data_IF_048025844795
#
_entry.id   IF_048025844795
#
_cell.length_a   1.000
_cell.length_b   1.000
_cell.length_c   1.000
_cell.angle_alpha   90.00
_cell.angle_beta   90.00
_cell.angle_gamma   90.00
#
_symmetry.space_group_name_H-M   'P 1'
#
loop_
_entity.id
_entity.type
_entity.pdbx_description
1 polymer ?
#
# COMPACT_ATOMS: atom_id res chain seq x y z
N UNK A 1 16.52 0.23 -9.10
CA UNK A 1 15.45 0.42 -8.71
C UNK A 1 15.05 0.21 -7.09
N UNK A 2 13.39 0.32 -6.96
CA UNK A 2 12.82 0.56 -5.96
C UNK A 2 11.58 -0.59 -6.64
N UNK A 3 11.47 -1.60 -6.00
CA UNK A 3 10.06 -2.63 -6.07
C UNK A 3 9.15 -2.24 -5.20
N UNK A 4 7.92 -1.94 -5.44
CA UNK A 4 7.26 -1.34 -4.07
C UNK A 4 5.58 -2.92 -4.45
N UNK A 5 5.45 -3.23 -3.10
CA UNK A 5 4.38 -4.20 -3.29
C UNK A 5 3.43 -3.61 -2.34
N UNK A 6 2.04 -4.15 -2.77
CA UNK A 6 0.85 -4.00 -1.68
C UNK A 6 -0.34 -4.12 -2.14
N UNK A 7 -1.22 -4.04 -1.87
CA UNK A 7 -2.43 -3.81 -2.42
C UNK A 7 -3.39 -2.57 -3.29
N UNK A 8 -4.28 -2.31 -3.16
CA UNK A 8 -4.92 -1.27 -3.80
C UNK A 8 -4.52 0.13 -2.85
N UNK A 9 -3.73 0.38 -1.70
CA UNK A 9 -3.12 1.12 -1.45
C UNK A 9 -1.99 1.71 -2.18
N UNK A 10 -1.00 0.54 -2.76
CA UNK A 10 0.51 0.89 -3.54
C UNK A 10 -0.33 1.19 -4.74
N UNK A 11 -1.21 0.61 -5.00
CA UNK A 11 -2.02 0.40 -6.35
C UNK A 11 -2.58 2.23 -6.72
N UNK A 12 -3.09 2.87 -5.78
CA UNK A 12 -3.17 4.38 -6.16
C UNK A 12 -4.71 4.14 -6.40
N UNK A 13 -5.91 3.44 -5.84
CA UNK A 13 -7.36 3.00 -6.22
C UNK A 13 -7.72 4.58 -6.44
N UNK A 14 -7.53 5.13 -4.92
CA UNK A 14 -8.16 5.99 -4.54
C UNK A 14 -7.97 7.38 -5.28
N UNK A 15 -6.91 7.27 -5.79
CA UNK A 15 -6.29 8.30 -6.87
C UNK A 15 -7.68 8.13 -8.34
N UNK A 16 -7.47 7.57 -8.69
CA UNK A 16 -8.54 6.86 -9.85
C UNK A 16 -10.09 8.12 -9.61
N UNK A 17 -10.47 7.88 -8.41
CA UNK A 17 -11.35 8.26 -8.13
C UNK A 17 -11.55 9.46 -7.70
N UNK A 18 -10.38 10.34 -7.94
CA UNK A 18 -10.46 11.45 -7.44
C UNK A 18 -9.74 12.45 -8.74
N UNK A 19 -9.25 11.79 -9.35
CA UNK A 19 -9.37 12.57 -11.27
C UNK A 19 -10.94 12.15 -11.70
N UNK A 20 -11.36 11.20 -11.45
CA UNK A 20 -12.99 11.14 -12.12
C UNK A 20 -14.25 12.00 -11.68
N UNK A 21 -13.68 12.33 -10.38
CA UNK A 21 -14.70 13.28 -9.77
C UNK A 21 -14.31 14.62 -10.02
N UNK A 22 -12.98 14.70 -9.79
CA UNK A 22 -12.21 16.45 -9.40
C UNK A 22 -12.02 16.78 -10.96
N UNK A 23 -11.54 16.27 -11.77
CA UNK A 23 -10.85 16.66 -13.51
C UNK A 23 -12.38 16.68 -14.22
N UNK A 24 -13.15 15.08 -14.27
CA UNK A 24 -14.02 14.69 -15.22
C UNK A 24 -15.70 15.06 -14.86
N UNK A 25 -15.88 15.62 -13.14
CA UNK A 25 -17.03 15.82 -13.26
C UNK A 25 -17.81 14.49 -12.90
N UNK A 26 -17.18 13.61 -12.59
CA UNK A 26 -17.81 12.34 -12.41
C UNK A 26 -18.92 12.09 -11.05
N UNK A 27 -20.33 12.02 -10.73
CA UNK A 27 -20.51 12.09 -9.33
C UNK A 27 -20.37 11.25 -8.52
N UNK A 28 -19.97 11.69 -7.14
CA UNK A 28 -19.74 10.18 -6.26
C UNK A 28 -20.72 9.24 -6.30
N UNK A 29 -22.12 9.59 -6.50
CA UNK A 29 -23.57 8.40 -6.47
C UNK A 29 -22.99 7.93 -7.27
N UNK A 30 -22.28 8.11 -8.81
CA UNK A 30 -21.92 6.87 -9.60
C UNK A 30 -20.81 6.43 -9.68
N UNK A 31 -19.88 6.61 -9.12
CA UNK A 31 -19.04 5.90 -8.78
C UNK A 31 -18.87 5.04 -7.87
N UNK A 32 -20.10 4.93 -6.73
CA UNK A 32 -20.41 4.07 -5.71
C UNK A 32 -21.05 3.38 -6.56
N UNK A 33 -22.14 3.53 -7.01
CA UNK A 33 -22.95 2.43 -7.92
C UNK A 33 -22.63 1.75 -9.10
N UNK A 34 -20.88 2.32 -9.50
CA UNK A 34 -20.99 1.49 -10.92
C UNK A 34 -19.61 1.40 -10.77
N UNK A 35 -18.61 2.16 -10.36
CA UNK A 35 -17.12 2.46 -10.45
C UNK A 35 -16.27 1.26 -9.04
N UNK A 36 -16.88 1.17 -7.68
CA UNK A 36 -16.35 0.42 -6.72
C UNK A 36 -16.29 -0.80 -7.30
N UNK A 37 -15.22 -1.72 -7.00
CA UNK A 37 -15.31 -3.30 -7.18
C UNK A 37 -16.24 -3.77 -6.62
N UNK A 38 -16.62 -5.05 -7.08
CA UNK A 38 -16.42 -5.61 -7.95
C UNK A 38 -17.20 -5.35 -9.48
N UNK A 39 -18.26 -4.45 -9.13
CA UNK A 39 -19.13 -3.62 -10.86
C UNK A 39 -18.19 -3.21 -11.79
N UNK A 40 -16.83 -2.95 -11.21
CA UNK A 40 -15.61 -2.56 -12.09
C UNK A 40 -14.56 -2.38 -11.95
N UNK A 41 -13.69 -2.80 -12.82
CA UNK A 41 -12.23 -3.35 -13.29
C UNK A 41 -11.61 -1.69 -12.97
N UNK A 42 -10.88 -1.16 -12.18
CA UNK A 42 -9.88 0.67 -12.52
C UNK A 42 -9.12 -0.27 -13.43
N UNK A 43 -8.48 -1.07 -13.73
CA UNK A 43 -7.53 -0.89 -14.68
C UNK A 43 -8.14 -0.94 -16.13
N UNK A 44 -9.53 -0.63 -16.30
CA UNK A 44 -10.63 -0.07 -17.34
C UNK A 44 -10.31 1.25 -17.41
N UNK A 45 -10.44 2.25 -16.10
CA UNK A 45 -9.86 3.71 -16.28
C UNK A 45 -9.14 4.23 -17.67
N UNK A 46 -9.76 5.56 -18.06
CA UNK A 46 -8.71 5.93 -19.21
C UNK A 46 -7.68 6.55 -18.86
N UNK A 47 -6.28 6.77 -20.12
CA UNK A 47 -5.12 6.63 -20.23
C UNK A 47 -4.76 7.65 -19.18
N UNK A 48 -5.49 8.89 -19.19
CA UNK A 48 -5.51 10.36 -18.43
C UNK A 48 -6.11 9.82 -16.58
N UNK A 49 -6.56 8.84 -16.13
CA UNK A 49 -7.09 8.52 -15.51
C UNK A 49 -5.84 7.61 -14.86
N UNK A 50 -5.26 7.09 -15.13
CA UNK A 50 -3.96 6.17 -14.91
C UNK A 50 -3.12 6.88 -14.93
N UNK A 51 -2.77 7.82 -15.98
CA UNK A 51 -1.44 9.05 -16.14
C UNK A 51 -1.40 9.86 -14.27
N UNK A 52 -2.91 9.97 -13.58
CA UNK A 52 -2.71 10.88 -13.00
C UNK A 52 -2.35 10.03 -11.63
N UNK A 53 -2.75 8.81 -11.49
CA UNK A 53 -2.86 7.79 -10.35
C UNK A 53 -1.42 7.59 -10.52
N UNK A 54 -0.72 7.09 -11.23
CA UNK A 54 1.03 7.14 -11.73
C UNK A 54 1.83 8.23 -11.21
N UNK A 55 1.71 9.49 -11.56
CA UNK A 55 2.16 10.50 -10.71
C UNK A 55 1.68 11.08 -9.36
N UNK A 56 0.60 10.74 -8.66
CA UNK A 56 0.46 10.78 -7.42
C UNK A 56 0.44 9.56 -6.60
N UNK A 57 0.84 8.63 -7.18
CA UNK A 57 0.66 7.39 -6.15
C UNK A 57 2.10 7.58 -5.47
N UNK A 58 2.21 6.76 -3.95
CA UNK A 58 3.51 7.00 -2.54
C UNK A 58 4.75 6.31 -3.69
N UNK A 59 4.10 5.20 -4.37
CA UNK A 59 5.14 4.33 -5.00
C UNK A 59 5.92 5.74 -6.15
N UNK A 60 5.78 6.16 -6.94
CA UNK A 60 6.06 7.66 -7.78
C UNK A 60 7.10 8.30 -7.38
N UNK A 61 6.26 9.04 -5.69
CA UNK A 61 6.66 10.22 -5.21
C UNK A 61 7.82 9.67 -4.09
N UNK A 62 7.91 8.74 -3.79
CA UNK A 62 8.79 8.15 -3.52
C UNK A 62 9.97 8.16 -4.21
N UNK A 63 10.21 7.51 -5.54
CA UNK A 63 11.42 7.24 -6.50
C UNK A 63 11.86 8.05 -6.97
N UNK A 64 10.88 9.59 -7.32
CA UNK A 64 11.08 10.60 -7.82
C UNK A 64 11.68 11.42 -6.61
N UNK A 65 11.59 11.55 -5.12
CA UNK A 65 12.51 12.12 -4.34
C UNK A 65 13.99 11.45 -4.45
N UNK A 66 14.09 10.05 -4.69
CA UNK A 66 15.47 9.68 -4.51
C UNK A 66 16.11 9.82 -5.88
N UNK A 67 15.33 9.84 -6.98
CA UNK A 67 15.97 10.03 -8.51
C UNK A 67 16.46 8.33 -8.76
N UNK A 68 15.08 7.92 -8.52
CA UNK A 68 15.64 6.41 -8.73
C UNK A 68 13.97 5.93 -9.79
N UNK A 69 14.60 4.72 -10.38
CA UNK A 69 13.49 3.83 -11.46
C UNK A 69 12.62 3.12 -10.33
N UNK A 70 11.77 3.00 -10.61
CA UNK A 70 10.45 1.79 -9.80
C UNK A 70 9.77 0.99 -10.22
N UNK A 71 9.40 0.33 -9.64
CA UNK A 71 8.32 -0.93 -10.12
C UNK A 71 7.75 -0.89 -9.66
N UNK A 72 6.11 -1.64 -9.83
CA UNK A 72 5.23 -1.95 -8.86
C UNK A 72 4.99 -3.68 -9.29
N UNK A 73 4.83 -4.03 -8.32
CA UNK A 73 5.26 -6.05 -8.24
C UNK A 73 3.94 -6.36 -8.69
N UNK A 74 2.81 -5.65 -9.16
CA UNK A 74 1.25 -5.60 -9.21
C UNK A 74 0.94 -4.97 -10.59
N UNK A 75 0.02 -5.57 -11.63
CA UNK A 75 0.04 -5.04 -12.57
C UNK A 75 -1.79 -4.31 -12.66
N UNK A 76 -2.19 -4.62 -11.50
CA UNK A 76 -3.41 -4.56 -10.78
C UNK A 76 -3.80 -3.93 -9.76
N UNK A 77 -4.55 -3.45 -9.32
CA UNK A 77 -5.93 -3.45 -7.77
C UNK A 77 -5.59 -4.24 -7.19
N UNK A 78 -6.02 -4.01 -6.00
CA UNK A 78 -6.24 -5.05 -5.04
C UNK A 78 -5.09 -6.20 -4.46
N UNK A 79 -5.46 -7.06 -4.04
CA UNK A 79 -4.35 -8.41 -3.02
C UNK A 79 -4.43 -8.49 -1.27
N UNK A 80 -3.20 -9.14 -1.49
CA UNK A 80 -3.69 -9.97 0.00
C UNK A 80 -1.75 -9.95 0.51
N UNK A 81 -1.45 -10.83 1.72
CA UNK A 81 0.14 -10.62 1.88
C UNK A 81 -0.08 -12.27 1.29
N UNK A 82 -0.62 -13.05 0.62
CA UNK A 82 -0.16 -14.41 0.41
C UNK A 82 0.68 -14.14 -1.18
N UNK A 83 -0.23 -13.39 -2.00
CA UNK A 83 0.21 -13.03 -3.23
C UNK A 83 1.24 -12.14 -3.33
N UNK A 84 1.56 -11.26 -2.46
CA UNK A 84 2.44 -10.45 -2.66
C UNK A 84 4.05 -11.66 -2.28
N UNK A 85 4.27 -12.43 -1.36
CA UNK A 85 5.15 -13.55 -1.41
C UNK A 85 5.40 -14.03 -2.77
N UNK A 86 4.27 -14.49 -3.22
CA UNK A 86 4.64 -15.48 -4.68
C UNK A 86 4.99 -14.44 -5.38
N UNK A 87 4.42 -13.29 -5.91
CA UNK A 87 4.70 -11.89 -7.01
C UNK A 87 6.04 -11.83 -7.10
N UNK A 88 7.11 -11.81 -5.26
CA UNK A 88 8.05 -11.58 -5.23
C UNK A 88 9.31 -12.91 -5.82
N UNK A 89 8.67 -14.43 -5.45
CA UNK A 89 9.15 -15.62 -6.08
C UNK A 89 8.96 -15.51 -7.40
N UNK A 90 8.06 -14.99 -8.29
CA UNK A 90 8.09 -15.18 -9.59
C UNK A 90 8.59 -14.02 -9.88
N UNK A 91 9.30 -12.85 -9.70
CA UNK A 91 10.62 -12.03 -9.62
C UNK A 91 11.28 -12.61 -9.72
N UNK A 92 11.75 -13.04 -8.97
CA UNK A 92 12.92 -13.73 -8.99
C UNK A 92 13.51 -14.94 -9.87
N UNK A 93 12.39 -15.51 -9.95
CA UNK A 93 12.41 -16.39 -11.12
C UNK A 93 12.32 -15.49 -12.95
N UNK A 94 11.79 -15.17 -12.65
CA UNK A 94 11.45 -14.11 -13.75
C UNK A 94 12.80 -13.44 -14.83
N UNK A 95 14.11 -13.13 -14.15
CA UNK A 95 14.49 -12.48 -14.43
C UNK A 95 14.72 -11.64 -14.51
N UNK A 96 13.73 -10.75 -14.12
CA UNK A 96 13.85 -9.25 -14.57
C UNK A 96 14.78 -8.20 -14.16
N UNK A 97 15.90 -8.70 -13.73
CA UNK A 97 17.15 -8.23 -13.24
C UNK A 97 18.44 -9.56 -12.87
N UNK A 98 19.30 -8.54 -13.27
CA UNK A 98 20.75 -9.23 -12.52
C UNK A 98 21.26 -8.99 -11.43
N UNK A 99 21.35 -10.03 -10.35
CA UNK A 99 22.08 -9.59 -8.70
C UNK A 99 22.24 -7.69 -8.93
N UNK A 100 21.50 -7.01 -7.72
CA UNK A 100 21.51 -5.77 -7.75
C UNK A 100 20.63 -4.94 -8.38
N UNK A 101 20.23 -5.35 -9.54
CA UNK A 101 19.41 -4.39 -9.49
C UNK A 101 17.94 -3.74 -8.87
N UNK A 102 17.32 -4.65 -8.32
CA UNK A 102 16.78 -4.13 -7.23
C UNK A 102 17.24 -3.84 -5.58
N UNK A 103 17.34 -2.54 -5.39
CA UNK A 103 18.09 -1.59 -4.57
C UNK A 103 17.07 -2.02 -3.06
N UNK A 104 15.92 -1.65 -3.33
CA UNK A 104 15.09 -1.27 -2.12
C UNK A 104 13.64 -2.16 -2.12
N UNK A 105 13.09 -2.84 -1.27
CA UNK A 105 11.74 -3.33 -1.65
C UNK A 105 11.07 -2.56 -0.40
N UNK A 106 9.62 -1.91 -1.05
CA UNK A 106 8.77 -1.61 0.32
C UNK A 106 7.78 -2.09 -0.11
N UNK A 107 7.07 -3.10 1.23
CA UNK A 107 5.99 -3.50 1.31
C UNK A 107 5.09 -2.59 2.09
N UNK A 108 4.06 -2.83 1.16
CA UNK A 108 2.62 -2.39 2.45
C UNK A 108 1.74 -3.63 2.54
N UNK A 109 1.63 -4.07 3.64
CA UNK A 109 1.04 -5.05 4.46
C UNK A 109 -0.02 -4.66 4.03
N UNK A 110 -0.97 -5.81 4.04
CA UNK A 110 -2.59 -5.71 4.42
C UNK A 110 -3.19 -6.44 5.16
N UNK A 111 -4.53 -6.70 5.32
CA UNK A 111 -5.66 -7.17 5.97
C UNK A 111 -5.07 -8.58 6.01
N UNK A 112 -4.57 -9.20 6.90
CA UNK A 112 -4.27 -11.06 7.16
C UNK A 112 -5.32 -11.72 6.97
N UNK A 113 -6.51 -11.24 7.02
CA UNK A 113 -7.53 -12.01 7.10
C UNK A 113 -7.94 -11.95 5.44
N UNK A 114 -7.92 -11.56 4.61
CA UNK A 114 -7.58 -11.99 3.46
C UNK A 114 -7.02 -12.91 2.60
N UNK A 115 -5.95 -13.23 3.38
CA UNK A 115 -5.45 -14.19 3.00
C UNK A 115 -5.97 -15.79 3.35
N UNK A 116 -6.95 -15.66 4.08
CA UNK A 116 -8.11 -16.76 5.09
C UNK A 116 -9.45 -16.85 4.29
N UNK A 117 -9.53 -15.56 3.38
CA UNK A 117 -11.62 -16.26 3.49
C UNK A 117 -11.48 -17.41 2.14
N UNK A 118 -12.35 -18.37 2.90
CA UNK A 118 -13.80 -18.18 3.63
C UNK A 118 -13.52 -18.73 5.12
N UNK A 119 -12.26 -18.86 5.52
CA UNK A 119 -12.35 -19.61 6.68
C UNK A 119 -12.88 -18.53 7.96
N UNK A 120 -13.56 -18.99 8.82
CA UNK A 120 -13.77 -18.16 9.66
C UNK A 120 -12.99 -17.31 10.82
N UNK A 121 -13.70 -16.16 10.96
CA UNK A 121 -13.04 -15.00 11.40
C UNK A 121 -12.37 -15.60 12.90
N UNK A 122 -11.19 -15.76 12.75
CA UNK A 122 -9.90 -15.70 14.14
C UNK A 122 -10.01 -14.44 14.95
N UNK A 123 -10.63 -15.03 16.28
CA UNK A 123 -10.81 -13.69 17.47
C UNK A 123 -9.67 -14.04 18.22
N UNK A 124 -8.84 -15.59 18.27
CA UNK A 124 -8.12 -15.32 19.10
C UNK A 124 -6.74 -14.97 19.00
N UNK A 125 -6.55 -14.09 20.14
CA UNK A 125 -4.81 -13.08 19.58
C UNK A 125 -3.93 -14.21 19.32
N UNK A 126 -3.68 -15.18 19.96
CA UNK A 126 -2.00 -16.19 19.62
C UNK A 126 -2.67 -16.56 18.35
N UNK A 127 -3.68 -17.09 18.13
CA UNK A 127 -3.74 -17.66 16.37
C UNK A 127 -3.59 -16.59 15.42
N UNK A 128 -4.35 -14.86 15.91
CA UNK A 128 -3.93 -14.19 15.09
C UNK A 128 -2.39 -13.54 14.72
N UNK A 129 -1.87 -13.58 15.82
CA UNK A 129 -0.13 -13.18 15.98
C UNK A 129 0.59 -14.90 14.89
N UNK A 130 0.19 -15.71 15.26
CA UNK A 130 0.48 -16.81 14.29
C UNK A 130 0.50 -16.58 12.97
N UNK A 131 -1.09 -16.27 12.29
CA UNK A 131 -1.26 -16.42 10.79
C UNK A 131 -0.45 -14.57 10.52
N UNK A 132 -0.31 -14.11 11.39
CA UNK A 132 0.62 -12.40 10.88
C UNK A 132 1.97 -12.95 10.63
N UNK A 133 2.19 -13.71 11.81
CA UNK A 133 4.08 -14.52 11.58
C UNK A 133 3.78 -15.29 10.49
N UNK A 134 3.41 -15.91 9.92
CA UNK A 134 3.44 -16.65 8.99
C UNK A 134 2.85 -16.27 7.55
N UNK A 135 2.79 -15.21 7.44
CA UNK A 135 2.86 -14.22 6.69
C UNK A 135 3.59 -13.30 6.03
N UNK A 136 4.20 -12.78 7.72
CA UNK A 136 5.61 -11.68 7.32
C UNK A 136 6.66 -12.41 7.01
N UNK A 137 6.73 -13.27 7.49
CA UNK A 137 7.85 -14.28 7.64
C UNK A 137 7.91 -15.05 6.13
N UNK A 138 6.80 -15.31 5.34
CA UNK A 138 6.66 -15.78 3.93
C UNK A 138 7.32 -14.83 3.44
N UNK A 139 6.79 -13.49 3.13
CA UNK A 139 7.21 -12.31 2.33
C UNK A 139 8.97 -12.32 3.02
N UNK A 140 9.46 -12.26 3.97
CA UNK A 140 10.83 -11.84 4.16
C UNK A 140 11.63 -13.26 3.64
N UNK A 141 11.12 -14.33 3.61
CA UNK A 141 11.81 -15.39 2.86
C UNK A 141 11.76 -15.31 1.73
N UNK A 142 10.83 -14.98 0.97
CA UNK A 142 10.93 -14.51 -0.43
C UNK A 142 11.56 -13.67 -1.13
N UNK A 143 11.95 -12.18 0.19
CA UNK A 143 12.43 -11.04 -0.19
C UNK A 143 14.08 -11.35 -0.06
N UNK A 144 14.57 -12.96 0.72
CA UNK A 144 15.92 -13.38 0.84
C UNK A 144 16.08 -14.29 -0.17
N UNK A 145 15.06 -14.74 -0.83
CA UNK A 145 15.54 -15.81 -2.31
C UNK A 145 15.86 -15.11 -3.76
N UNK A 146 14.80 -13.77 -3.74
CA UNK A 146 15.44 -12.73 -4.35
C UNK A 146 16.43 -11.84 -4.34
N UNK A 147 17.79 -12.07 -2.83
CA UNK A 147 18.58 -11.44 -2.61
C UNK A 147 18.40 -10.00 -2.79
N UNK A 148 17.35 -9.45 -2.38
CA UNK A 148 17.47 -8.13 -2.15
C UNK A 148 17.73 -8.11 -0.37
N UNK A 149 18.81 -7.43 0.00
CA UNK A 149 19.23 -6.95 1.50
C UNK A 149 18.57 -5.93 2.14
N UNK A 150 18.15 -4.98 1.13
CA UNK A 150 17.14 -3.99 1.74
C UNK A 150 15.60 -3.76 1.64
N UNK A 151 14.83 -3.87 2.70
CA UNK A 151 13.39 -4.41 2.85
C UNK A 151 12.68 -3.17 3.89
N UNK A 152 11.83 -2.32 3.66
CA UNK A 152 11.07 -1.68 4.71
C UNK A 152 9.59 -1.96 4.36
N UNK A 153 8.69 -2.08 5.95
CA UNK A 153 7.39 -2.53 5.79
C UNK A 153 6.72 -1.43 6.44
N UNK A 154 5.61 -1.27 5.34
CA UNK A 154 4.40 0.10 6.03
C UNK A 154 3.28 -1.03 6.70
N UNK A 155 2.24 -1.06 7.31
CA UNK A 155 1.57 -1.87 7.80
C UNK A 155 0.11 -0.59 7.10
N UNK A 156 -1.40 -1.57 6.69
CA UNK A 156 -2.36 -1.31 7.17
C UNK A 156 -3.12 -1.36 7.99
N UNK A 157 -3.35 -2.32 8.61
CA UNK A 157 -4.06 -2.20 10.33
C UNK A 157 -2.79 -2.35 11.09
N UNK A 158 -2.99 -1.96 12.65
CA UNK A 158 -2.15 -1.61 13.74
C UNK A 158 -1.77 -3.20 14.26
N UNK A 159 -2.62 -4.52 14.15
CA UNK A 159 -2.09 -5.57 14.64
C UNK A 159 -0.19 -6.25 13.58
N UNK A 160 -0.59 -6.21 12.39
CA UNK A 160 1.09 -6.42 11.59
C UNK A 160 1.79 -5.46 11.86
N UNK A 161 1.54 -3.95 11.92
CA UNK A 161 2.07 -2.99 12.63
C UNK A 161 2.60 -2.99 13.86
N UNK A 162 2.48 -3.30 14.56
CA UNK A 162 3.10 -3.70 16.08
C UNK A 162 3.92 -5.09 16.03
N UNK A 163 3.45 -6.21 15.24
CA UNK A 163 4.06 -7.56 15.02
C UNK A 163 5.69 -7.00 14.21
N UNK A 164 5.64 -5.90 13.47
CA UNK A 164 6.66 -5.62 12.35
C UNK A 164 7.35 -4.53 13.00
N UNK A 165 6.90 -3.86 14.18
CA UNK A 165 7.73 -2.68 15.03
C UNK A 165 8.79 -3.55 16.16
N UNK A 166 7.80 -4.78 16.50
CA UNK A 166 8.29 -5.92 17.60
C UNK A 166 9.72 -6.49 17.30
N UNK A 167 9.25 -7.35 15.89
CA UNK A 167 10.52 -8.37 15.31
C UNK A 167 10.88 -7.92 14.59
N UNK A 168 10.40 -6.79 13.55
CA UNK A 168 11.80 -6.33 12.34
C UNK A 168 11.87 -4.65 12.57
N UNK A 169 12.22 -3.97 14.09
CA UNK A 169 11.98 -2.99 14.00
C UNK A 169 12.85 -2.12 13.09
N UNK A 170 14.22 -2.85 12.26
CA UNK A 170 14.78 -1.82 11.46
C UNK A 170 13.89 -1.62 10.00
N UNK A 171 13.24 -3.06 9.61
CA UNK A 171 12.44 -2.73 8.39
C UNK A 171 10.79 -2.30 8.60
N UNK A 172 10.16 -1.86 9.67
CA UNK A 172 9.36 -1.27 10.10
C UNK A 172 9.18 0.33 10.04
N UNK A 173 8.23 0.91 8.91
CA UNK A 173 7.94 2.14 8.67
C UNK A 173 7.18 2.44 9.63
N UNK A 174 7.53 3.64 10.50
CA UNK A 174 6.56 3.91 11.67
C UNK A 174 5.72 5.63 10.83
N UNK A 175 4.36 5.36 10.68
CA UNK A 175 3.71 6.73 10.78
C UNK A 175 3.60 7.25 12.23
N UNK A 176 3.72 8.94 11.49
CA UNK A 176 3.01 9.74 12.59
C UNK A 176 2.41 10.79 12.12
N UNK A 177 1.33 10.85 12.69
CA UNK A 177 -0.07 11.88 12.44
C UNK A 177 0.22 12.26 13.86
N UNK A 178 0.05 13.70 13.59
CA UNK A 178 -0.05 14.56 14.72
C UNK A 178 0.81 14.44 15.93
N UNK A 179 2.02 14.24 15.74
CA UNK A 179 3.06 14.07 16.80
C UNK A 179 2.48 12.32 17.82
N UNK A 180 1.42 11.57 17.20
CA UNK A 180 1.78 10.42 17.69
C UNK A 180 2.07 9.18 16.61
N UNK A 181 2.53 8.51 17.16
CA UNK A 181 3.03 7.13 16.31
C UNK A 181 1.61 6.13 16.03
N UNK A 182 1.54 5.94 14.91
CA UNK A 182 0.90 4.88 14.46
C UNK A 182 1.18 3.55 14.06
N UNK A 183 0.80 2.41 14.24
CA UNK A 183 1.32 1.19 13.58
C UNK A 183 0.91 0.65 12.47
N UNK A 184 -0.66 1.01 12.42
CA UNK A 184 -1.21 1.18 10.95
C UNK A 184 -2.13 2.11 10.34
N UNK A 185 -2.03 2.40 9.35
CA UNK A 185 -2.76 3.80 8.43
C UNK A 185 -4.81 3.42 8.58
N UNK A 186 -5.27 2.32 8.99
CA UNK A 186 -6.23 2.53 9.04
C UNK A 186 -7.50 3.71 9.70
N UNK A 187 -7.01 4.25 10.74
CA UNK A 187 -7.34 5.18 11.22
C UNK A 187 -7.34 6.41 10.53
N UNK A 188 -6.18 6.48 9.60
CA UNK A 188 -6.59 7.72 8.63
C UNK A 188 -7.13 7.54 7.78
N UNK A 189 -7.60 6.69 7.30
CA UNK A 189 -8.53 6.50 6.21
C UNK A 189 -9.87 6.79 6.49
N UNK A 190 -10.55 6.74 8.07
CA UNK A 190 -11.78 6.95 8.78
C UNK A 190 -11.78 8.20 8.86
N UNK A 191 -13.08 8.98 9.28
CA UNK A 191 -13.38 10.08 9.38
C UNK A 191 -12.99 10.87 9.95
N UNK A 192 -11.97 11.13 10.67
CA UNK A 192 -11.47 11.66 11.93
C UNK A 192 -10.68 12.98 11.61
N UNK A 193 -10.66 13.84 9.97
CA UNK A 193 -10.35 15.26 10.28
C UNK A 193 -10.89 16.07 8.82
N UNK A 194 -12.15 17.20 9.51
CA UNK A 194 -12.94 17.43 8.36
C UNK A 194 -11.99 18.81 8.01
N UNK A 195 -10.48 19.03 8.21
CA UNK A 195 -9.97 20.43 7.31
C UNK A 195 -9.54 19.55 6.20
N UNK A 196 -8.54 18.57 6.23
CA UNK A 196 -8.13 17.63 5.16
C UNK A 196 -7.79 16.28 5.34
N UNK A 197 -8.95 14.86 4.92
CA UNK A 197 -8.52 13.89 4.82
C UNK A 197 -8.00 13.48 4.39
N UNK A 198 -7.24 12.27 4.42
CA UNK A 198 -6.69 11.92 3.98
C UNK A 198 -7.23 10.66 2.44
N UNK A 199 -8.48 10.45 2.22
CA UNK A 199 -9.33 9.88 1.54
C UNK A 199 -10.29 10.53 0.70
N UNK A 200 -10.94 10.49 -0.14
CA UNK A 200 -12.26 11.44 -0.54
C UNK A 200 -13.23 11.05 -0.11
N UNK A 201 -13.55 9.83 1.04
CA UNK A 201 -14.98 9.65 1.82
C UNK A 201 -14.74 10.90 3.28
N UNK A 202 -13.73 11.38 3.33
CA UNK A 202 -13.65 13.03 4.38
C UNK A 202 -13.81 14.01 2.91
N UNK A 203 -13.95 14.14 2.26
CA UNK A 203 -13.67 15.42 1.35
C UNK A 203 -14.84 16.47 1.24
N UNK A 204 -16.11 15.50 1.39
CA UNK A 204 -17.18 16.00 0.86
C UNK A 204 -18.65 15.55 2.02
N UNK A 205 -19.35 16.30 1.32
CA UNK A 205 -20.63 15.86 2.65
C UNK A 205 -21.78 14.88 1.74
N UNK A 206 -20.99 14.14 0.50
CA UNK A 206 -21.56 13.57 -0.49
C UNK A 206 -20.34 12.63 0.07
N UNK A 207 -20.72 10.89 -0.34
CA UNK A 207 -19.64 10.15 -0.04
C UNK A 207 -19.86 9.16 -0.83
N UNK A 208 -18.29 8.67 -1.08
CA UNK A 208 -18.01 7.89 -1.59
C UNK A 208 -17.55 6.52 -0.63
N UNK A 209 -17.93 5.14 -0.94
CA UNK A 209 -18.03 4.63 -0.29
C UNK A 209 -16.51 3.47 -0.63
N UNK A 210 -15.33 4.22 -0.38
CA UNK A 210 -14.41 4.25 -0.45
C UNK A 210 -13.20 4.95 0.29
N UNK A 211 -12.30 3.81 0.91
CA UNK A 211 -11.38 4.17 1.77
C UNK A 211 -10.40 4.29 1.25
N UNK A 212 -9.99 4.53 0.20
CA UNK A 212 -8.45 4.48 -0.12
C UNK A 212 -7.74 6.00 -0.41
N UNK A 213 -6.34 6.27 -0.52
CA UNK A 213 -6.15 7.50 -0.02
C UNK A 213 -6.06 8.65 -1.40
N UNK A 214 -6.55 9.62 -1.30
CA UNK A 214 -6.12 10.58 -2.10
C UNK A 214 -4.70 11.24 -2.26
N UNK A 215 -4.59 11.98 -2.99
CA UNK A 215 -3.11 12.66 -3.87
C UNK A 215 -2.61 13.08 -2.37
N UNK A 216 -3.15 13.65 -1.32
CA UNK A 216 -2.63 13.98 0.11
C UNK A 216 -2.86 12.54 0.66
N UNK A 217 -2.98 12.16 0.77
CA UNK A 217 -3.07 10.37 1.82
C UNK A 217 -1.91 10.00 0.96
N UNK A 218 -1.66 9.82 -0.23
CA UNK A 218 -0.35 9.66 -1.04
C UNK A 218 0.83 10.10 -0.87
N UNK A 219 0.96 11.55 -0.41
CA UNK A 219 1.88 12.12 -0.29
C UNK A 219 2.14 12.30 1.67
N UNK A 220 1.09 12.20 2.19
CA UNK A 220 1.32 11.88 3.67
C UNK A 220 2.44 10.34 3.84
N UNK A 221 1.79 9.54 3.24
CA UNK A 221 2.69 8.02 3.20
C UNK A 221 3.95 8.08 2.68
N UNK A 222 4.49 8.52 1.39
CA UNK A 222 5.67 9.14 0.58
C UNK A 222 6.37 9.44 1.91
N UNK A 223 6.02 10.37 2.50
CA UNK A 223 7.07 11.52 3.80
C UNK A 223 7.17 9.89 4.46
N UNK A 224 6.27 9.54 5.33
CA UNK A 224 6.91 8.28 6.06
C UNK A 224 7.69 7.03 5.66
N UNK A 225 7.66 6.78 4.88
CA UNK A 225 8.73 6.28 3.48
C UNK A 225 9.93 6.98 3.45
N UNK A 226 10.08 7.95 2.94
CA UNK A 226 11.31 8.45 2.59
C UNK A 226 12.08 8.74 3.34
N UNK A 227 11.37 9.27 4.57
CA UNK A 227 12.48 9.41 6.20
C UNK A 227 12.37 8.04 6.95
N UNK A 228 12.06 6.81 6.38
CA UNK A 228 12.73 5.61 7.12
C UNK A 228 14.12 5.57 6.32
N UNK A 229 13.51 5.69 4.86
CA UNK A 229 14.93 5.26 3.77
C UNK A 229 16.02 6.20 4.18
N UNK A 230 15.99 7.44 4.84
CA UNK A 230 17.08 8.52 4.87
C UNK A 230 17.62 8.29 5.81
N UNK A 231 16.50 8.29 7.53
CA UNK A 231 17.20 7.58 8.62
C UNK A 231 18.36 6.13 8.61
N UNK A 232 18.22 5.15 7.81
CA UNK A 232 18.93 4.16 7.41
C UNK A 232 19.41 3.96 6.20
N UNK A 233 20.09 5.17 5.64
CA UNK A 233 20.33 4.92 4.21
C UNK A 233 20.78 3.75 3.37
N UNK A 234 19.31 3.54 2.95
CA UNK A 234 19.08 2.00 2.59
C UNK A 234 18.94 2.17 1.42
N UNK A 235 19.29 3.76 0.64
CA UNK A 235 19.22 3.54 -1.17
C UNK A 235 20.51 4.25 -1.71
#
# INVERSE_FOLDING_TARGET
>A
MILFLGCSFTWGAGLQYEYLHNEEGVSLDYINKNLIPPNYFLEHCSYKVDKYRQEKHFPNLVAKHFNSAYCLGKSGNGGNNNEIGRIIIDFAHRNLGGQGQCKLIVVQFTDWQRSLEPHPRISDLIEIEKVIEFQVNQIVESIRVLGVENWIGISWFEDIGKFLKTKFPKNYVPIYANGVELTGFENLCQKNNPTKPYTLWGWSNEKIDDMHFNSYGHEFIAKQIIRKIEENNLL
#
